data_IF_082464907652
#
_entry.id   IF_082464907652
#
_cell.length_a   1.000
_cell.length_b   1.000
_cell.length_c   1.000
_cell.angle_alpha   90.00
_cell.angle_beta   90.00
_cell.angle_gamma   90.00
#
_symmetry.space_group_name_H-M   'P 1'
#
loop_
_entity.id
_entity.type
_entity.pdbx_description
1 polymer ?
#
# COMPACT_ATOMS: atom_id res chain seq x y z
N UNK A 1 22.31 -6.77 -3.90
CA UNK A 1 20.86 -6.04 -3.46
C UNK A 1 20.14 -6.17 -5.02
N UNK A 2 18.65 -6.50 -5.02
CA UNK A 2 17.81 -6.44 -6.02
C UNK A 2 16.82 -5.33 -5.41
N UNK A 3 16.28 -4.45 -6.45
CA UNK A 3 15.42 -3.73 -6.29
C UNK A 3 14.59 -2.88 -7.30
N UNK A 4 13.60 -2.64 -6.95
CA UNK A 4 13.22 -1.49 -7.95
C UNK A 4 13.79 0.02 -7.94
N UNK A 5 13.43 0.41 -9.08
CA UNK A 5 14.82 1.83 -9.17
C UNK A 5 14.31 3.10 -7.86
N UNK A 6 13.08 3.15 -7.82
CA UNK A 6 12.58 3.98 -6.68
C UNK A 6 13.02 2.94 -5.10
N UNK A 7 13.12 2.33 -4.95
CA UNK A 7 13.31 1.80 -3.61
C UNK A 7 14.81 1.94 -3.64
N UNK A 8 15.66 1.93 -4.97
CA UNK A 8 17.35 1.39 -4.71
C UNK A 8 17.83 3.53 -4.59
N UNK A 9 17.65 4.07 -4.87
CA UNK A 9 17.80 5.11 -4.71
C UNK A 9 17.02 5.45 -3.03
N UNK A 10 16.10 4.95 -2.86
CA UNK A 10 15.74 5.77 -1.32
C UNK A 10 16.76 5.58 -0.34
N UNK A 11 17.92 4.02 -0.59
CA UNK A 11 18.50 3.69 0.44
C UNK A 11 20.17 3.96 -0.21
N UNK A 12 20.42 4.39 -1.77
CA UNK A 12 21.42 4.76 -1.88
C UNK A 12 22.36 4.93 -1.18
N UNK A 13 22.38 5.90 -0.41
CA UNK A 13 23.54 6.27 1.31
C UNK A 13 23.61 4.67 1.82
N UNK A 14 22.98 4.08 1.91
CA UNK A 14 23.55 2.98 2.57
C UNK A 14 23.97 1.73 1.84
N UNK A 15 24.21 2.25 0.30
CA UNK A 15 24.98 0.72 -0.40
C UNK A 15 26.36 1.23 -0.78
N UNK A 16 26.97 0.25 -0.41
CA UNK A 16 28.44 0.17 -0.63
C UNK A 16 28.29 -0.62 -2.18
N UNK A 17 28.62 0.51 -2.55
CA UNK A 17 28.99 0.26 -4.48
C UNK A 17 30.33 -0.83 -4.59
N UNK A 18 31.05 -0.89 -3.69
CA UNK A 18 32.66 -1.63 -4.15
C UNK A 18 32.43 -2.99 -3.38
N UNK A 19 31.41 -3.11 -2.81
CA UNK A 19 31.22 -4.36 -2.24
C UNK A 19 30.02 -5.11 -2.25
N UNK A 20 29.47 -4.24 -2.61
CA UNK A 20 27.73 -4.79 -2.93
C UNK A 20 27.55 -4.64 -4.67
N UNK A 21 27.14 -5.69 -5.29
CA UNK A 21 26.18 -5.92 -6.41
C UNK A 21 25.02 -5.35 -6.45
N UNK A 22 24.11 -4.83 -7.47
CA UNK A 22 23.27 -4.39 -7.40
C UNK A 22 22.20 -4.47 -8.76
N UNK A 23 21.67 -4.86 -8.85
CA UNK A 23 20.64 -5.01 -9.55
C UNK A 23 19.30 -4.52 -9.89
N UNK A 24 18.90 -3.41 -11.05
CA UNK A 24 17.92 -2.78 -10.87
C UNK A 24 16.76 -4.01 -11.65
N UNK A 25 15.50 -3.98 -11.14
CA UNK A 25 14.23 -4.54 -11.42
C UNK A 25 13.62 -3.75 -12.37
N UNK A 26 12.22 -4.69 -12.93
CA UNK A 26 11.31 -4.09 -13.26
C UNK A 26 9.99 -4.54 -13.26
N UNK A 27 8.56 -4.86 -13.38
CA UNK A 27 7.83 -5.57 -13.26
C UNK A 27 7.73 -6.51 -14.64
N UNK A 28 8.35 -6.54 -15.57
CA UNK A 28 9.07 -7.39 -16.63
C UNK A 28 10.09 -8.39 -16.30
N UNK A 29 11.22 -8.08 -15.85
CA UNK A 29 12.42 -8.52 -15.94
C UNK A 29 12.64 -9.21 -13.83
N UNK A 30 11.64 -8.95 -13.67
CA UNK A 30 11.89 -9.08 -11.98
C UNK A 30 12.35 -10.91 -11.18
N UNK A 31 11.30 -11.54 -12.38
CA UNK A 31 11.34 -12.81 -11.91
C UNK A 31 12.85 -13.73 -12.23
N UNK A 32 13.30 -13.19 -13.67
CA UNK A 32 14.31 -13.61 -14.07
C UNK A 32 15.53 -13.31 -13.67
N UNK A 33 15.62 -11.63 -13.11
CA UNK A 33 16.45 -11.41 -12.19
C UNK A 33 16.65 -12.00 -10.82
N UNK A 34 16.03 -12.37 -10.25
CA UNK A 34 15.72 -13.29 -9.01
C UNK A 34 16.21 -14.85 -9.10
N UNK A 35 16.18 -15.56 -10.31
CA UNK A 35 16.30 -16.63 -10.89
C UNK A 35 17.75 -16.61 -11.01
N UNK A 36 18.59 -15.57 -11.68
CA UNK A 36 19.63 -15.15 -11.91
C UNK A 36 20.75 -14.69 -10.93
N UNK A 37 20.56 -14.25 -9.79
CA UNK A 37 21.15 -14.02 -8.99
C UNK A 37 21.28 -14.95 -7.71
N UNK A 38 20.22 -16.04 -7.16
CA UNK A 38 19.72 -17.12 -7.30
C UNK A 38 20.63 -18.45 -7.39
N UNK A 39 20.35 -18.14 -8.87
CA UNK A 39 21.61 -19.20 -9.64
C UNK A 39 22.87 -19.18 -9.50
N UNK A 40 23.58 -17.99 -9.11
CA UNK A 40 24.74 -17.36 -9.25
C UNK A 40 25.50 -16.59 -8.09
N UNK A 41 24.67 -16.87 -6.98
CA UNK A 41 24.68 -16.94 -5.10
C UNK A 41 25.69 -17.86 -4.53
N UNK A 42 26.85 -17.11 -4.28
CA UNK A 42 28.25 -18.55 -3.66
C UNK A 42 27.83 -18.85 -2.34
N UNK A 43 27.98 -19.64 -2.14
CA UNK A 43 27.85 -20.09 -0.43
C UNK A 43 28.30 -18.90 0.76
N UNK A 44 27.29 -18.67 1.59
CA UNK A 44 27.80 -17.77 2.25
C UNK A 44 27.62 -16.05 1.77
N UNK A 45 26.81 -16.35 0.75
CA UNK A 45 26.25 -14.98 -0.01
C UNK A 45 24.41 -14.48 0.64
N UNK A 46 24.52 -13.02 0.44
CA UNK A 46 22.93 -12.90 0.82
C UNK A 46 22.38 -11.80 0.09
N UNK A 47 21.60 -12.56 -0.27
CA UNK A 47 20.55 -11.52 -1.29
C UNK A 47 19.67 -10.68 -0.49
N UNK A 48 20.04 -9.53 -0.69
CA UNK A 48 18.62 -7.97 -0.03
C UNK A 48 17.68 -7.63 -0.74
N UNK A 49 16.32 -7.71 -0.82
CA UNK A 49 15.43 -7.41 -1.75
C UNK A 49 14.52 -5.85 -0.88
N UNK A 50 15.40 -4.83 -1.21
CA UNK A 50 14.53 -3.97 -0.49
C UNK A 50 12.73 -3.22 -0.95
N UNK A 51 11.97 -2.89 -0.07
CA UNK A 51 10.70 -2.98 -0.79
C UNK A 51 9.94 -1.27 -0.11
N UNK A 52 9.20 -0.24 -0.43
CA UNK A 52 9.11 0.83 0.40
C UNK A 52 8.00 0.27 1.33
N UNK A 53 7.84 0.68 2.76
CA UNK A 53 6.96 0.50 3.73
C UNK A 53 7.06 -0.80 4.23
N UNK A 54 6.10 -1.59 4.56
CA UNK A 54 6.13 -3.25 5.21
C UNK A 54 5.84 -3.98 3.74
N UNK A 55 6.62 -5.51 3.96
CA UNK A 55 6.09 -6.29 2.89
C UNK A 55 5.05 -7.40 2.66
N UNK A 56 5.48 -6.81 4.14
CA UNK A 56 3.57 -7.91 4.43
C UNK A 56 2.02 -7.05 3.81
N UNK A 57 2.32 -5.94 3.83
CA UNK A 57 0.87 -5.36 2.91
C UNK A 57 1.02 -4.87 1.86
N UNK A 58 0.25 -5.71 1.00
CA UNK A 58 0.42 -5.48 -0.39
C UNK A 58 1.79 -5.73 -1.41
N UNK A 59 2.67 -6.42 -1.07
CA UNK A 59 3.66 -7.20 -1.81
C UNK A 59 3.19 -8.62 -1.99
N UNK A 60 2.39 -9.51 -1.45
CA UNK A 60 2.56 -10.79 -1.48
C UNK A 60 2.43 -11.68 -2.66
N UNK A 61 2.66 -10.68 -4.19
CA UNK A 61 3.06 -11.59 -5.24
C UNK A 61 4.22 -11.83 -5.57
N UNK A 62 5.02 -10.50 -5.00
CA UNK A 62 6.26 -10.74 -4.98
C UNK A 62 7.23 -11.53 -3.46
N UNK A 63 6.76 -11.71 -2.72
CA UNK A 63 7.15 -12.19 -1.66
C UNK A 63 6.85 -13.73 -1.66
N UNK A 64 5.68 -14.44 -2.37
CA UNK A 64 5.33 -15.44 -2.73
C UNK A 64 6.52 -16.47 -4.11
N UNK A 65 6.67 -15.24 -5.21
CA UNK A 65 7.86 -15.79 -5.93
C UNK A 65 9.30 -15.30 -4.83
N UNK A 66 9.70 -14.70 -4.70
CA UNK A 66 10.92 -14.89 -3.72
C UNK A 66 10.77 -16.47 -2.77
N UNK A 67 9.80 -16.62 -2.37
CA UNK A 67 9.69 -17.79 -1.76
C UNK A 67 9.88 -18.88 -2.66
N UNK A 68 9.54 -18.71 -3.41
CA UNK A 68 9.65 -20.06 -4.74
C UNK A 68 10.96 -20.38 -5.27
N UNK A 69 11.37 -19.15 -5.21
CA UNK A 69 12.63 -18.88 -5.73
C UNK A 69 14.11 -19.29 -5.41
N UNK A 70 14.17 -18.70 -3.92
CA UNK A 70 14.57 -19.07 -2.82
C UNK A 70 14.85 -20.24 -2.01
N UNK A 71 13.48 -20.62 -1.55
CA UNK A 71 13.01 -21.61 -0.63
C UNK A 71 12.79 -20.85 0.32
N UNK A 72 11.39 -21.33 1.14
CA UNK A 72 11.00 -20.68 2.79
C UNK A 72 12.34 -20.47 3.71
N UNK A 73 12.83 -21.80 4.31
CA UNK A 73 14.01 -21.88 4.57
C UNK A 73 15.09 -20.77 4.81
N UNK A 74 15.42 -20.27 3.25
CA UNK A 74 16.58 -19.05 2.98
C UNK A 74 16.08 -18.05 2.86
N UNK A 75 14.67 -17.56 2.96
CA UNK A 75 14.41 -16.13 3.18
C UNK A 75 13.79 -15.31 4.47
N UNK A 76 13.99 -14.69 4.91
CA UNK A 76 13.76 -13.88 6.12
C UNK A 76 13.18 -12.73 5.88
N UNK A 77 11.78 -12.55 6.53
CA UNK A 77 10.90 -11.00 6.19
C UNK A 77 11.36 -10.42 7.30
N UNK A 78 11.85 -9.21 6.62
CA UNK A 78 11.76 -8.18 7.69
C UNK A 78 10.60 -6.91 7.49
N UNK A 79 9.65 -6.92 8.73
CA UNK A 79 8.64 -6.23 9.18
C UNK A 79 9.56 -4.74 9.05
N UNK A 80 8.62 -3.84 8.18
CA UNK A 80 8.91 -2.33 7.92
C UNK A 80 7.51 -1.86 8.76
N UNK A 81 7.69 -0.88 8.44
CA UNK A 81 6.53 0.97 8.83
C UNK A 81 5.69 1.06 7.87
N UNK A 82 4.83 0.35 7.75
CA UNK A 82 3.45 0.30 6.10
C UNK A 82 2.54 1.71 6.16
N UNK A 83 2.58 2.45 4.92
CA UNK A 83 1.93 3.58 4.56
C UNK A 83 0.88 3.50 5.26
N UNK A 84 0.03 2.21 5.31
CA UNK A 84 -1.18 1.85 5.80
C UNK A 84 -1.25 2.80 7.73
N UNK A 85 -0.04 1.99 8.32
CA UNK A 85 0.09 2.64 9.88
C UNK A 85 0.48 4.31 9.88
N UNK A 86 0.97 4.59 8.95
CA UNK A 86 1.23 5.88 8.93
C UNK A 86 0.69 7.00 8.68
N UNK A 87 -0.88 6.34 7.73
CA UNK A 87 -1.90 6.90 7.59
C UNK A 87 -3.31 7.03 8.25
N UNK A 88 -3.37 5.71 9.04
CA UNK A 88 -4.17 5.28 10.31
C UNK A 88 -3.39 6.56 11.44
N UNK A 89 -2.59 6.73 11.68
CA UNK A 89 -1.72 7.53 12.58
C UNK A 89 -2.50 9.14 12.68
N UNK A 90 -2.19 9.53 11.27
CA UNK A 90 -2.41 10.85 10.95
C UNK A 90 -3.83 11.17 10.53
N UNK A 91 -4.49 10.24 10.44
CA UNK A 91 -6.16 10.32 10.22
C UNK A 91 -6.92 10.18 11.45
N UNK A 92 -5.92 9.74 12.66
CA UNK A 92 -6.39 9.30 13.84
C UNK A 92 -7.67 7.97 13.93
N UNK A 93 -7.46 7.32 12.72
CA UNK A 93 -8.16 6.13 12.34
C UNK A 93 -7.80 5.10 13.22
N UNK A 94 -8.16 4.17 14.23
CA UNK A 94 -7.48 3.17 14.42
C UNK A 94 -7.34 2.14 13.95
N UNK A 95 -6.24 0.85 13.22
CA UNK A 95 -6.45 -0.10 12.51
C UNK A 95 -7.39 -1.13 12.96
N UNK A 96 -7.17 -1.40 13.96
CA UNK A 96 -8.61 -2.31 14.76
C UNK A 96 -9.98 -2.19 14.93
N UNK A 97 -10.02 -0.60 14.13
CA UNK A 97 -11.37 -0.63 13.74
C UNK A 97 -11.57 0.08 12.46
N UNK A 98 -10.53 -0.21 11.33
CA UNK A 98 -10.92 0.10 10.33
C UNK A 98 -11.03 -1.33 9.11
N UNK A 99 -11.62 -1.83 8.69
CA UNK A 99 -11.52 -2.47 7.08
C UNK A 99 -10.14 -1.64 6.23
N UNK A 100 -9.25 -2.73 6.43
CA UNK A 100 -7.50 -2.51 5.67
C UNK A 100 -7.46 -3.34 4.67
N UNK A 101 -7.55 -2.85 2.88
CA UNK A 101 -7.55 -3.08 2.19
C UNK A 101 -6.72 -2.69 1.00
N UNK A 102 -5.84 -3.51 0.21
CA UNK A 102 -5.23 -3.16 -0.92
C UNK A 102 -5.53 -3.66 -2.16
N UNK A 103 -5.99 -2.42 -3.29
CA UNK A 103 -6.03 -2.59 -4.72
C UNK A 103 -5.09 -2.69 -5.37
N UNK A 104 -4.01 -2.55 -4.88
CA UNK A 104 -2.53 -2.55 -5.69
C UNK A 104 -2.58 -3.98 -5.60
N UNK A 105 -3.06 -4.51 -6.57
CA UNK A 105 -2.87 -5.97 -7.17
C UNK A 105 -2.97 -6.66 -8.62
N UNK A 106 -2.58 -7.53 -9.04
CA UNK A 106 -2.41 -7.45 -10.57
C UNK A 106 -3.77 -8.23 -11.38
N UNK A 107 -4.44 -8.67 -10.22
CA UNK A 107 -5.68 -9.80 -10.27
C UNK A 107 -6.91 -9.08 -10.49
N UNK A 108 -7.78 -9.98 -10.59
CA UNK A 108 -9.40 -9.18 -10.66
C UNK A 108 -9.59 -8.52 -8.86
N UNK A 109 -10.13 -7.35 -9.31
CA UNK A 109 -10.34 -6.75 -7.78
C UNK A 109 -12.20 -6.77 -7.55
N UNK A 110 -12.86 -7.16 -7.95
CA UNK A 110 -14.53 -7.50 -7.55
C UNK A 110 -14.76 -7.94 -6.55
N UNK A 111 -14.02 -8.62 -6.16
CA UNK A 111 -14.43 -9.33 -4.57
C UNK A 111 -14.34 -7.81 -3.41
N UNK A 112 -12.84 -7.61 -3.63
CA UNK A 112 -12.61 -6.28 -2.67
C UNK A 112 -13.28 -4.94 -3.32
N UNK A 113 -13.86 -5.03 -3.98
CA UNK A 113 -15.01 -3.91 -4.49
C UNK A 113 -16.16 -4.23 -3.45
N UNK A 114 -16.78 -5.41 -4.16
CA UNK A 114 -17.84 -6.24 -2.78
C UNK A 114 -17.69 -5.40 -0.96
N UNK A 115 -16.62 -6.13 -1.02
CA UNK A 115 -16.27 -6.43 0.71
C UNK A 115 -15.92 -4.70 0.98
N UNK A 116 -15.19 -3.40 0.28
CA UNK A 116 -15.31 -1.97 0.61
C UNK A 116 -16.70 -1.20 0.51
N UNK A 117 -17.81 -1.89 -0.28
CA UNK A 117 -18.72 -1.58 -0.26
C UNK A 117 -19.62 -1.70 0.87
N UNK A 118 -19.91 -3.16 1.11
CA UNK A 118 -20.26 -3.69 2.33
C UNK A 118 -19.70 -2.97 3.44
N UNK A 119 -18.80 -2.90 3.66
CA UNK A 119 -18.16 -1.93 4.65
C UNK A 119 -18.02 -0.78 5.05
N UNK A 120 -18.11 0.05 4.04
CA UNK A 120 -18.45 1.49 3.82
C UNK A 120 -20.24 1.52 4.10
N UNK A 121 -21.30 0.76 3.72
CA UNK A 121 -22.21 0.33 4.22
C UNK A 121 -22.20 -0.07 5.57
N UNK A 122 -21.89 -0.63 6.46
CA UNK A 122 -21.96 -0.87 7.50
C UNK A 122 -20.76 0.02 8.40
N UNK A 123 -20.81 1.26 7.90
CA UNK A 123 -20.24 2.59 8.53
C UNK A 123 -18.80 2.55 9.54
N UNK A 124 -18.10 1.19 8.47
CA UNK A 124 -16.77 1.19 8.96
C UNK A 124 -15.78 1.87 8.34
N UNK A 125 -14.59 2.70 9.03
CA UNK A 125 -13.83 3.54 8.70
C UNK A 125 -12.79 1.99 7.51
N UNK A 126 -12.24 2.47 6.62
CA UNK A 126 -11.63 1.94 5.52
C UNK A 126 -10.27 2.58 5.51
N UNK A 127 -9.26 1.79 5.47
CA UNK A 127 -7.78 2.48 4.77
C UNK A 127 -7.34 1.70 3.93
N UNK A 128 -7.29 2.22 2.61
CA UNK A 128 -6.78 1.10 1.39
C UNK A 128 -5.80 2.11 0.75
N UNK A 129 -5.30 1.04 -0.38
CA UNK A 129 -3.87 1.33 -1.41
C UNK A 129 -4.88 1.26 -2.18
N UNK A 130 -4.99 2.61 -3.19
CA UNK A 130 -5.74 2.86 -4.38
C UNK A 130 -4.71 1.55 -5.18
N UNK A 131 -5.58 1.44 -6.82
CA UNK A 131 -4.59 0.73 -7.78
C UNK A 131 -4.71 1.69 -9.46
N UNK A 132 -3.32 1.94 -8.89
CA UNK A 132 -2.83 2.82 -10.18
C UNK A 132 -2.80 1.91 -11.40
N UNK A 133 -2.91 2.15 -12.28
CA UNK A 133 -2.67 1.36 -13.65
C UNK A 133 -2.27 2.38 -14.88
N UNK A 134 -1.17 3.00 -15.03
CA UNK A 134 -0.37 3.67 -16.09
C UNK A 134 -0.51 3.64 -17.14
N UNK A 135 -0.56 2.06 -17.70
CA UNK A 135 -0.57 1.26 -19.00
C UNK A 135 -1.79 1.02 -19.42
N UNK A 136 -2.99 1.45 -18.62
CA UNK A 136 -4.10 1.12 -18.96
C UNK A 136 -5.49 1.83 -17.85
N UNK A 137 -5.68 2.69 -17.96
CA UNK A 137 -6.52 3.31 -17.40
C UNK A 137 -8.12 2.92 -16.81
N UNK A 138 -8.38 2.39 -17.77
CA UNK A 138 -9.45 1.29 -17.87
C UNK A 138 -9.38 0.16 -16.41
N UNK A 139 -8.29 -0.01 -15.94
CA UNK A 139 -8.19 -0.48 -14.54
C UNK A 139 -7.74 -0.15 -13.39
N UNK A 140 -7.58 1.39 -13.91
CA UNK A 140 -7.64 2.81 -12.66
C UNK A 140 -8.57 2.08 -11.36
N UNK A 141 -8.05 2.25 -10.39
CA UNK A 141 -8.95 2.36 -8.96
C UNK A 141 -8.63 3.25 -7.84
N UNK A 142 -8.36 4.67 -8.62
CA UNK A 142 -8.07 5.76 -7.75
C UNK A 142 -8.90 6.10 -6.88
N UNK A 143 -8.29 7.02 -5.63
CA UNK A 143 -9.53 7.67 -5.59
C UNK A 143 -10.82 8.01 -5.89
N UNK A 144 -10.49 8.92 -6.79
CA UNK A 144 -12.02 9.54 -7.94
C UNK A 144 -12.34 8.47 -7.89
N UNK A 145 -12.00 7.48 -9.34
CA UNK A 145 -12.70 5.97 -9.34
C UNK A 145 -13.43 5.56 -8.33
N UNK A 146 -13.14 5.10 -7.15
CA UNK A 146 -13.65 4.81 -5.68
C UNK A 146 -14.66 5.59 -5.27
N UNK A 147 -14.54 6.78 -5.13
CA UNK A 147 -15.71 7.72 -4.96
C UNK A 147 -16.79 7.68 -5.47
N UNK A 148 -16.67 7.52 -7.39
CA UNK A 148 -17.79 7.15 -8.21
C UNK A 148 -18.04 6.20 -7.90
N UNK A 149 -17.17 4.97 -7.91
CA UNK A 149 -17.66 3.43 -7.63
C UNK A 149 -18.64 3.53 -6.30
N UNK A 150 -18.32 4.31 -5.31
CA UNK A 150 -19.04 4.17 -3.84
C UNK A 150 -20.15 4.76 -4.17
N UNK A 151 -20.70 5.79 -4.73
CA UNK A 151 -21.83 6.83 -5.18
C UNK A 151 -22.72 5.79 -6.31
N UNK A 152 -22.39 5.35 -7.17
CA UNK A 152 -23.33 4.32 -8.22
C UNK A 152 -23.76 2.97 -7.16
N UNK A 153 -22.81 3.04 -5.98
CA UNK A 153 -23.44 1.71 -5.50
C UNK A 153 -24.38 2.23 -4.36
N UNK A 154 -24.74 3.55 -4.34
CA UNK A 154 -26.07 3.77 -3.43
C UNK A 154 -25.20 4.42 -2.14
N UNK A 155 -24.34 4.89 -2.15
CA UNK A 155 -23.52 5.21 -0.50
C UNK A 155 -23.41 6.92 -1.07
N UNK A 156 -23.68 7.78 0.17
CA UNK A 156 -24.12 8.91 0.47
C UNK A 156 -22.47 9.36 0.43
N UNK A 157 -21.82 9.94 -0.42
CA UNK A 157 -20.54 10.29 -0.87
C UNK A 157 -20.31 11.61 0.44
N UNK A 158 -21.80 12.58 0.20
CA UNK A 158 -21.76 13.93 0.71
C UNK A 158 -21.34 13.89 2.32
N UNK A 159 -21.74 13.04 3.21
CA UNK A 159 -21.48 12.82 4.44
C UNK A 159 -20.37 12.40 5.20
N UNK A 160 -19.86 11.32 4.00
CA UNK A 160 -18.90 10.59 4.28
C UNK A 160 -17.72 11.00 4.22
N UNK A 161 -16.53 11.94 5.21
CA UNK A 161 -15.05 12.37 5.43
C UNK A 161 -14.37 11.62 5.00
N UNK A 162 -13.58 11.82 4.30
CA UNK A 162 -12.14 10.83 3.51
C UNK A 162 -10.77 11.97 3.51
N UNK A 163 -9.53 10.87 3.63
CA UNK A 163 -8.50 11.82 3.86
C UNK A 163 -7.61 10.99 2.67
N UNK A 164 -6.97 12.03 1.89
CA UNK A 164 -5.57 11.28 0.93
C UNK A 164 -4.39 11.83 0.75
N UNK A 165 -3.51 10.65 1.13
CA UNK A 165 -1.93 10.98 1.52
C UNK A 165 -1.66 10.87 0.50
N UNK A 166 -0.77 11.41 0.13
CA UNK A 166 0.54 11.37 -1.31
C UNK A 166 1.69 11.30 -0.58
N UNK A 167 3.04 10.53 -1.40
CA UNK A 167 3.78 10.19 -1.32
C UNK A 167 4.33 10.21 0.53
N UNK A 168 3.68 9.62 1.26
CA UNK A 168 3.81 9.42 2.95
C UNK A 168 5.07 9.27 3.57
N UNK A 169 5.48 10.36 4.15
CA UNK A 169 6.94 10.47 4.94
C UNK A 169 8.23 11.02 4.02
N UNK A 170 7.73 11.26 3.04
CA UNK A 170 8.78 12.13 1.30
C UNK A 170 8.70 13.79 2.01
N UNK A 171 9.42 14.27 2.80
CA UNK A 171 9.30 15.14 3.48
C UNK A 171 8.89 16.53 2.42
N UNK A 172 9.72 16.54 1.21
CA UNK A 172 9.55 17.29 0.20
C UNK A 172 8.47 17.16 -0.78
N UNK A 173 7.56 15.96 -0.76
CA UNK A 173 6.59 15.70 -1.54
C UNK A 173 5.14 14.78 -1.10
N UNK A 174 5.27 15.24 0.34
CA UNK A 174 4.01 14.64 1.05
C UNK A 174 3.04 15.44 1.01
N UNK A 175 1.70 15.54 0.41
CA UNK A 175 0.56 15.89 0.58
C UNK A 175 -0.38 15.19 1.13
N UNK A 176 -1.65 16.13 1.92
CA UNK A 176 -2.72 15.86 2.44
C UNK A 176 -4.01 16.57 2.18
N UNK A 177 -4.52 15.82 1.11
CA UNK A 177 -6.30 16.06 0.97
C UNK A 177 -7.30 15.45 2.08
N UNK A 178 -7.85 16.73 3.12
CA UNK A 178 -8.92 16.31 3.92
C UNK A 178 -10.20 16.66 2.89
N UNK A 179 -11.46 16.16 3.15
CA UNK A 179 -12.25 16.19 2.55
C UNK A 179 -13.72 15.49 2.60
N UNK A 180 -14.84 15.94 2.34
CA UNK A 180 -15.80 14.86 1.80
C UNK A 180 -15.74 14.10 0.71
N UNK A 181 -15.95 12.74 0.74
CA UNK A 181 -15.76 11.94 -0.50
C UNK A 181 -16.11 12.64 -1.69
N UNK A 182 -17.71 13.31 -1.92
CA UNK A 182 -18.14 13.85 -3.26
C UNK A 182 -16.71 14.77 -3.61
N UNK A 183 -15.90 15.20 -3.25
CA UNK A 183 -15.35 16.20 -3.18
C UNK A 183 -13.80 15.85 -4.00
N UNK A 184 -14.02 14.25 -4.12
CA UNK A 184 -12.96 13.73 -5.21
C UNK A 184 -13.26 13.41 -6.55
N UNK A 185 -14.48 13.87 -6.84
CA UNK A 185 -14.71 14.23 -8.01
C UNK A 185 -13.97 14.88 -8.85
N UNK A 186 -13.20 14.21 -9.75
CA UNK A 186 -12.80 15.22 -10.86
C UNK A 186 -11.49 15.68 -10.62
N UNK A 187 -10.77 15.05 -9.28
CA UNK A 187 -9.30 15.19 -8.75
C UNK A 187 -8.74 14.06 -9.45
N UNK A 188 -7.38 14.45 -9.59
CA UNK A 188 -6.07 13.44 -9.76
C UNK A 188 -4.97 13.17 -8.98
N UNK A 189 -4.85 12.12 -8.19
CA UNK A 189 -3.73 11.49 -7.01
C UNK A 189 -2.86 10.50 -7.86
N UNK A 190 -1.68 11.18 -7.09
CA UNK A 190 -0.72 9.99 -7.44
C UNK A 190 -0.91 9.03 -6.90
N UNK A 191 0.41 8.07 -7.70
CA UNK A 191 0.46 6.00 -7.60
C UNK A 191 0.92 6.05 -6.56
N UNK A 192 1.67 6.64 -5.62
CA UNK A 192 1.73 6.74 -4.21
C UNK A 192 1.10 7.42 -3.32
N UNK A 193 -0.71 7.08 -3.52
CA UNK A 193 -1.19 7.46 -2.14
C UNK A 193 -1.64 6.42 -1.70
N UNK A 194 -2.61 6.78 -0.86
CA UNK A 194 -3.34 5.70 0.80
C UNK A 194 -4.70 6.99 1.10
N UNK A 195 -5.53 6.11 0.74
CA UNK A 195 -6.76 6.54 1.23
C UNK A 195 -7.46 6.26 2.22
N UNK A 196 -7.98 6.93 3.11
CA UNK A 196 -8.81 6.94 4.36
C UNK A 196 -10.16 7.13 3.85
N UNK A 197 -11.42 6.26 4.30
CA UNK A 197 -12.90 6.49 4.28
C UNK A 197 -12.89 6.60 5.78
N UNK A 198 -13.09 8.08 6.11
CA UNK A 198 -13.83 7.97 8.05
C UNK A 198 -14.89 8.15 8.43
N UNK A 199 -15.33 6.62 9.01
CA UNK A 199 -16.49 6.96 9.62
C UNK A 199 -16.18 6.64 11.16
N UNK A 200 -14.93 6.90 11.77
CA UNK A 200 -14.91 6.77 12.41
C UNK A 200 -15.61 7.30 14.15
N UNK A 201 -16.29 6.81 14.58
CA UNK A 201 -16.80 7.62 16.27
C UNK A 201 -16.05 6.95 17.30
N UNK A 202 -15.28 8.12 17.93
CA UNK A 202 -14.73 7.96 19.24
C UNK A 202 -15.68 7.82 20.42
N UNK A 203 -15.41 6.33 20.88
CA UNK A 203 -15.49 6.03 22.18
C UNK A 203 -15.67 6.83 22.98
N UNK A 204 -16.42 7.35 23.93
CA UNK A 204 -16.50 8.49 25.09
C UNK A 204 -16.18 7.16 26.31
N UNK A 205 -14.99 7.10 26.65
CA UNK A 205 -14.92 6.34 27.60
C UNK A 205 -14.70 7.47 29.10
N UNK A 206 -15.62 7.99 29.16
CA UNK A 206 -15.79 8.66 30.21
C UNK A 206 -16.52 8.07 31.67
N UNK A 207 -16.53 6.85 31.48
CA UNK A 207 -17.06 6.48 32.52
C UNK A 207 -15.78 5.24 33.34
N UNK A 208 -14.59 5.33 33.56
CA UNK A 208 -13.41 4.73 34.35
C UNK A 208 -13.78 4.75 35.74
N UNK A 209 -14.94 4.82 36.43
CA UNK A 209 -15.61 4.73 37.57
C UNK A 209 -15.83 3.20 38.08
N UNK A 210 -15.06 2.06 37.35
CA UNK A 210 -15.31 0.65 37.69
C UNK A 210 -14.52 0.13 37.65
N UNK A 211 -13.07 0.58 38.16
CA UNK A 211 -12.30 -0.50 38.94
C UNK A 211 -11.85 -0.04 40.43
#
# INVERSE_FOLDING_TARGET
IIGYRYTLRTIENLIDKEKQQIYEITMKNQESAYQYVYGNMQDNEYCTVPFTGDVSFSESEVVDRLLEIFGNENVEIIPGISSIQVASSKSRVPLDKAFVVTFHVTGDIRQKQIELIKSVLDKKSVILLPRPWPNDLSKNFMPSDIALFLKNNGVNTREIDVWIFEYLTDKEKETIFRGKMIDLENKTFSDLSVMVIDQYKKETYLNFNLL
#
